data_IF_219155849509
#
_entry.id   IF_219155849509
#
_cell.length_a   1.000
_cell.length_b   1.000
_cell.length_c   1.000
_cell.angle_alpha   90.00
_cell.angle_beta   90.00
_cell.angle_gamma   90.00
#
_symmetry.space_group_name_H-M   'P 1'
#
loop_
_entity.id
_entity.type
_entity.pdbx_description
1 polymer ?
#
# COMPACT_ATOMS: atom_id res chain seq x y z
N UNK A 1 -14.16 46.10 22.98
CA UNK A 1 -14.17 44.15 23.52
C UNK A 1 -14.20 44.20 22.59
N UNK A 2 -13.63 43.29 21.33
CA UNK A 2 -14.02 42.36 20.34
C UNK A 2 -13.26 40.88 20.95
N UNK A 3 -13.98 39.74 21.10
CA UNK A 3 -13.55 38.53 21.04
C UNK A 3 -12.86 37.77 19.65
N UNK A 4 -11.54 37.60 20.42
CA UNK A 4 -11.44 36.77 19.05
C UNK A 4 -11.89 35.33 19.22
N UNK A 5 -12.80 34.76 17.97
CA UNK A 5 -12.52 33.12 17.69
C UNK A 5 -11.58 32.98 16.69
N UNK A 6 -10.69 31.88 17.45
CA UNK A 6 -9.78 31.03 17.03
C UNK A 6 -10.73 29.44 16.59
N UNK A 7 -10.60 29.61 15.22
CA UNK A 7 -10.96 27.79 15.07
C UNK A 7 -10.17 27.04 15.28
N UNK A 8 -9.98 26.36 16.43
CA UNK A 8 -9.05 25.67 16.71
C UNK A 8 -9.01 24.07 15.91
N UNK A 9 -8.48 24.06 14.99
CA UNK A 9 -8.14 23.12 13.96
C UNK A 9 -7.87 21.71 14.23
N UNK A 10 -8.44 20.86 14.53
CA UNK A 10 -8.31 19.44 15.14
C UNK A 10 -7.89 19.25 13.53
N UNK A 11 -6.92 19.36 13.11
CA UNK A 11 -6.40 18.37 11.95
C UNK A 11 -5.15 17.51 12.17
N UNK A 12 -5.48 15.97 12.37
CA UNK A 12 -4.45 14.96 12.16
C UNK A 12 -3.54 15.00 10.72
N UNK A 13 -4.35 15.55 9.92
CA UNK A 13 -3.77 15.97 8.29
C UNK A 13 -4.05 17.26 7.77
N UNK A 14 -3.11 17.50 7.32
CA UNK A 14 -3.00 19.08 6.27
C UNK A 14 -2.39 18.74 4.65
N UNK A 15 -3.21 19.43 3.81
CA UNK A 15 -2.94 19.01 2.72
C UNK A 15 -2.72 20.37 2.46
N UNK A 16 -1.45 20.40 1.24
CA UNK A 16 -0.89 21.67 0.58
C UNK A 16 -0.68 21.63 -0.95
N UNK A 17 -1.47 22.52 -1.87
CA UNK A 17 -1.20 22.02 -3.04
C UNK A 17 0.35 22.81 -3.44
N UNK A 18 0.82 22.30 -4.16
CA UNK A 18 2.18 22.63 -4.66
C UNK A 18 2.09 23.13 -6.42
N UNK A 19 2.69 24.37 -6.64
CA UNK A 19 2.57 24.67 -7.93
C UNK A 19 3.42 24.54 -8.78
N UNK A 20 4.30 23.94 -8.02
CA UNK A 20 5.81 24.05 -9.25
C UNK A 20 6.79 22.56 -8.43
N UNK A 21 7.86 22.44 -9.73
CA UNK A 21 8.63 21.65 -9.02
C UNK A 21 9.73 22.39 -8.01
N UNK A 22 10.51 21.53 -7.03
CA UNK A 22 11.87 22.15 -6.31
C UNK A 22 11.56 21.26 -4.68
N UNK A 23 13.11 21.70 -4.36
CA UNK A 23 13.12 21.52 -2.87
C UNK A 23 12.44 22.65 -2.12
N UNK A 24 11.19 21.69 -1.17
CA UNK A 24 10.92 22.03 -0.12
C UNK A 24 11.18 22.34 1.28
N UNK A 25 10.81 23.23 1.93
CA UNK A 25 11.18 23.22 3.07
C UNK A 25 10.05 23.24 3.95
N UNK A 26 9.18 22.12 5.17
CA UNK A 26 7.92 22.40 5.32
C UNK A 26 8.17 22.55 6.87
N UNK A 27 8.17 24.27 7.53
CA UNK A 27 8.14 24.15 8.92
C UNK A 27 7.28 24.01 9.58
N UNK A 28 7.23 23.75 10.94
CA UNK A 28 6.03 23.50 11.52
C UNK A 28 6.61 24.23 13.34
N UNK A 29 5.75 24.95 13.48
CA UNK A 29 6.13 25.75 14.63
C UNK A 29 5.21 25.58 15.64
N UNK A 30 5.13 25.06 17.36
CA UNK A 30 4.01 25.29 17.94
C UNK A 30 4.16 26.34 19.08
N UNK A 31 3.33 26.40 18.82
CA UNK A 31 3.07 28.16 20.30
C UNK A 31 2.54 27.33 21.31
N UNK A 32 2.45 27.92 22.87
CA UNK A 32 1.47 27.52 23.73
C UNK A 32 1.75 28.83 24.49
N UNK A 33 0.49 29.57 24.98
CA UNK A 33 0.41 31.20 25.39
C UNK A 33 0.83 31.99 24.55
N UNK A 34 1.75 31.76 23.40
CA UNK A 34 2.12 33.04 22.60
C UNK A 34 3.58 32.72 22.47
N UNK A 35 4.26 31.76 23.14
CA UNK A 35 5.12 31.11 23.41
C UNK A 35 5.58 30.18 22.36
N UNK A 36 7.02 30.43 21.62
CA UNK A 36 7.58 29.40 20.48
C UNK A 36 7.54 28.39 21.40
N UNK A 37 7.33 26.62 21.51
CA UNK A 37 7.90 25.67 22.39
C UNK A 37 8.77 24.79 21.62
N UNK A 38 8.32 24.66 20.42
CA UNK A 38 9.51 23.71 19.49
C UNK A 38 8.71 24.33 17.70
N UNK A 39 9.55 23.63 17.46
CA UNK A 39 10.42 24.04 16.03
C UNK A 39 10.70 23.10 15.05
N UNK A 40 10.12 22.42 14.09
CA UNK A 40 10.73 21.23 13.17
C UNK A 40 10.48 21.62 11.68
N UNK A 41 12.20 21.47 10.84
CA UNK A 41 11.88 21.43 9.44
C UNK A 41 11.71 20.06 8.87
N UNK A 42 11.12 20.07 7.77
CA UNK A 42 10.87 18.54 7.11
C UNK A 42 11.57 19.23 5.62
N UNK A 43 12.75 18.64 4.98
CA UNK A 43 13.39 19.03 3.54
C UNK A 43 12.47 18.40 2.71
N UNK A 44 12.21 18.43 1.42
CA UNK A 44 11.61 17.58 0.68
C UNK A 44 11.54 17.93 -0.31
N UNK A 45 12.14 17.22 -1.60
CA UNK A 45 12.10 17.82 -3.21
C UNK A 45 10.49 17.11 -4.02
N UNK A 46 10.08 18.16 -4.76
CA UNK A 46 8.65 18.03 -5.58
C UNK A 46 9.63 18.22 -6.78
N UNK A 47 9.09 16.60 -7.62
CA UNK A 47 9.47 16.76 -9.22
C UNK A 47 8.37 16.26 -9.82
N UNK A 48 8.24 16.47 -11.09
CA UNK A 48 7.66 15.39 -12.43
C UNK A 48 8.00 14.08 -12.54
N UNK A 49 9.51 14.50 -12.64
CA UNK A 49 10.87 13.27 -13.27
C UNK A 49 11.30 12.35 -11.66
N UNK A 50 9.68 11.65 -11.35
CA UNK A 50 10.26 10.86 -10.10
C UNK A 50 11.32 9.98 -10.89
N UNK A 51 12.65 9.74 -11.03
CA UNK A 51 13.65 9.04 -11.09
C UNK A 51 12.95 7.52 -10.99
N UNK A 52 12.83 6.63 -11.75
CA UNK A 52 11.98 5.32 -11.39
C UNK A 52 12.49 4.83 -10.14
N UNK A 53 11.61 4.74 -8.98
CA UNK A 53 12.73 4.61 -7.78
C UNK A 53 12.51 2.85 -8.08
N UNK A 54 14.35 2.83 -7.74
CA UNK A 54 15.08 1.67 -7.69
C UNK A 54 13.99 0.57 -7.18
N UNK A 55 13.98 -0.31 -8.09
CA UNK A 55 13.36 -1.78 -7.36
C UNK A 55 13.58 -1.89 -6.32
N UNK A 56 12.81 -2.06 -5.85
CA UNK A 56 13.77 -2.76 -4.18
C UNK A 56 14.17 -4.53 -4.35
N UNK A 57 15.34 -4.91 -3.44
CA UNK A 57 15.21 -6.12 -3.81
C UNK A 57 14.10 -7.57 -3.48
N UNK A 58 14.35 -7.88 -4.05
CA UNK A 58 13.25 -9.06 -4.17
C UNK A 58 13.56 -9.84 -2.65
N UNK A 59 12.36 -10.08 -2.33
CA UNK A 59 12.46 -10.94 -1.04
C UNK A 59 13.08 -12.33 -1.25
N UNK A 60 14.06 -12.74 -0.40
CA UNK A 60 14.74 -14.39 -0.26
C UNK A 60 13.45 -15.24 -0.56
N UNK A 61 13.83 -16.10 -1.19
CA UNK A 61 12.52 -17.00 -1.59
C UNK A 61 11.93 -17.50 -0.21
N UNK A 62 12.96 -18.09 0.54
CA UNK A 62 12.17 -18.86 1.95
C UNK A 62 11.81 -18.13 2.60
N UNK A 63 11.72 -16.37 2.88
CA UNK A 63 11.07 -15.56 3.29
C UNK A 63 9.47 -15.48 2.61
N UNK A 64 9.65 -15.13 1.24
CA UNK A 64 7.89 -14.89 0.46
C UNK A 64 7.32 -15.73 0.91
N UNK A 65 7.81 -17.20 0.79
CA UNK A 65 6.72 -18.69 0.90
C UNK A 65 6.48 -18.19 2.52
N UNK A 66 7.13 -17.44 3.18
CA UNK A 66 6.80 -17.47 4.96
C UNK A 66 5.47 -16.61 5.08
N UNK A 67 5.69 -15.19 4.00
CA UNK A 67 4.76 -14.11 4.09
C UNK A 67 3.27 -14.20 3.43
N UNK A 68 3.69 -15.36 2.01
CA UNK A 68 2.56 -15.16 1.37
C UNK A 68 2.30 -16.61 0.34
N UNK A 69 0.95 -17.14 0.36
CA UNK A 69 0.99 -17.69 -0.92
C UNK A 69 1.53 -17.29 -2.22
N UNK A 70 2.65 -17.60 -2.96
CA UNK A 70 3.47 -17.42 -4.04
C UNK A 70 2.75 -18.12 -5.20
N UNK A 71 1.79 -18.46 -5.19
CA UNK A 71 1.11 -19.17 -6.16
C UNK A 71 -0.75 -18.70 -6.15
N UNK A 72 -0.83 -17.71 -5.24
CA UNK A 72 -2.20 -17.37 -4.95
C UNK A 72 -3.27 -16.21 -5.99
N UNK A 73 -2.45 -16.07 -6.74
CA UNK A 73 -3.04 -14.83 -7.48
C UNK A 73 -4.08 -15.05 -7.95
N UNK A 74 -5.09 -14.66 -8.48
CA UNK A 74 -6.98 -14.67 -8.93
C UNK A 74 -7.53 -13.81 -9.26
N UNK A 75 -7.61 -13.98 -10.68
CA UNK A 75 -8.97 -13.01 -11.42
C UNK A 75 -9.81 -12.65 -10.55
N UNK A 76 -10.27 -11.42 -10.72
CA UNK A 76 -11.76 -10.87 -9.67
C UNK A 76 -12.30 -10.15 -10.88
N UNK A 77 -14.30 -9.70 -10.80
CA UNK A 77 -14.44 -9.00 -11.79
C UNK A 77 -14.00 -7.22 -11.73
N UNK A 78 -13.50 -7.20 -10.59
CA UNK A 78 -13.13 -5.26 -10.41
C UNK A 78 -11.42 -5.12 -10.10
N UNK A 79 -10.56 -6.46 -10.26
CA UNK A 79 -9.33 -6.24 -10.63
C UNK A 79 -9.04 -7.84 -10.22
N UNK A 80 -8.19 -8.41 -9.23
CA UNK A 80 -6.93 -9.71 -8.85
C UNK A 80 -7.30 -9.54 -7.49
N UNK A 81 -7.14 -10.83 -6.50
CA UNK A 81 -6.91 -11.17 -5.21
C UNK A 81 -5.59 -12.23 -5.07
N UNK A 82 -5.07 -11.97 -4.18
CA UNK A 82 -3.80 -13.04 -3.49
C UNK A 82 -4.21 -13.02 -2.07
N UNK A 83 -3.42 -14.39 -1.49
CA UNK A 83 -3.31 -14.71 -0.27
C UNK A 83 -1.97 -14.18 0.71
N UNK A 84 -2.13 -13.40 1.50
CA UNK A 84 -0.77 -13.19 2.46
C UNK A 84 -1.14 -14.62 3.58
N UNK A 85 -0.04 -15.36 3.60
CA UNK A 85 0.29 -16.53 4.90
C UNK A 85 1.06 -16.29 5.53
N UNK A 86 1.16 -15.84 7.20
CA UNK A 86 2.33 -15.43 8.17
C UNK A 86 2.67 -16.92 8.59
N UNK A 87 4.15 -17.61 7.90
CA UNK A 87 4.17 -18.85 8.68
C UNK A 87 5.79 -19.00 9.54
N UNK A 88 6.05 -17.46 9.57
CA UNK A 88 7.23 -17.00 10.21
C UNK A 88 6.87 -17.14 11.39
N UNK A 89 6.63 -15.88 12.35
CA UNK A 89 6.47 -15.06 13.88
C UNK A 89 5.22 -14.30 14.05
N UNK A 90 4.87 -13.59 14.88
CA UNK A 90 4.08 -12.11 15.09
C UNK A 90 4.25 -11.26 14.12
N UNK A 91 3.92 -10.83 12.96
CA UNK A 91 4.13 -10.03 12.48
C UNK A 91 3.14 -9.18 11.46
N UNK A 92 3.43 -7.64 11.27
CA UNK A 92 2.86 -6.91 11.14
C UNK A 92 3.08 -6.35 9.53
N UNK A 93 1.88 -6.04 8.76
CA UNK A 93 2.20 -5.46 7.60
C UNK A 93 2.24 -4.16 7.61
N UNK A 94 3.49 -3.15 7.73
CA UNK A 94 3.30 -1.76 7.42
C UNK A 94 2.70 -1.18 6.23
N UNK A 95 3.42 -1.66 5.30
CA UNK A 95 3.33 -1.08 3.59
C UNK A 95 3.45 -2.40 2.78
N UNK A 96 2.37 -2.06 1.71
CA UNK A 96 2.22 -3.04 0.39
C UNK A 96 2.17 -1.70 -0.73
N UNK A 97 3.03 -1.57 -1.36
CA UNK A 97 2.84 -0.54 -2.36
C UNK A 97 3.61 -0.56 -3.43
N UNK A 98 3.87 0.50 -4.53
CA UNK A 98 4.19 0.10 -6.02
C UNK A 98 4.17 -1.30 -6.66
N UNK A 99 2.80 -1.52 -6.80
CA UNK A 99 2.44 -2.78 -7.42
C UNK A 99 2.46 -2.87 -9.04
N UNK A 100 3.09 -3.65 -9.52
CA UNK A 100 3.17 -4.29 -11.11
C UNK A 100 2.70 -5.37 -11.01
N UNK A 101 1.84 -5.54 -12.14
CA UNK A 101 1.46 -6.52 -12.58
C UNK A 101 2.08 -7.01 -14.17
N UNK A 102 2.77 -7.78 -14.30
CA UNK A 102 3.08 -8.61 -15.38
C UNK A 102 4.22 -7.23 -15.78
N UNK A 103 5.53 -6.74 -14.73
CA UNK A 103 6.31 -5.54 -14.76
C UNK A 103 5.43 -4.60 -15.28
N UNK A 104 4.15 -4.28 -15.13
CA UNK A 104 3.30 -2.86 -15.75
C UNK A 104 3.08 -2.23 -14.21
N UNK A 105 3.64 -0.62 -13.67
CA UNK A 105 2.96 -0.28 -12.84
C UNK A 105 1.60 0.04 -12.53
N UNK A 106 0.75 -0.25 -11.88
CA UNK A 106 -0.76 -0.23 -11.51
C UNK A 106 -0.85 1.17 -10.91
N UNK A 107 -0.86 2.01 -11.67
CA UNK A 107 -1.19 3.51 -11.16
C UNK A 107 -2.06 4.06 -10.23
N UNK A 108 -3.24 3.54 -10.82
CA UNK A 108 -5.01 3.41 -10.22
C UNK A 108 -5.24 2.18 -9.43
N UNK A 109 -5.81 2.16 -8.47
CA UNK A 109 -5.70 0.78 -7.56
C UNK A 109 -6.41 1.25 -5.91
N UNK A 110 -7.05 -0.17 -5.36
CA UNK A 110 -6.95 0.60 -4.45
C UNK A 110 -6.60 -0.99 -3.73
N UNK A 111 -6.75 -0.70 -2.71
CA UNK A 111 -5.82 -2.29 -1.77
C UNK A 111 -7.10 -2.30 -1.00
N UNK A 112 -7.69 -3.77 -0.45
CA UNK A 112 -8.92 -4.19 -0.21
C UNK A 112 -8.40 -5.42 0.67
N UNK A 113 -8.96 -5.90 2.13
CA UNK A 113 -8.73 -7.11 2.39
C UNK A 113 -10.01 -7.69 2.66
N UNK A 114 -10.40 -9.00 2.88
CA UNK A 114 -11.40 -9.83 3.33
C UNK A 114 -11.37 -9.13 4.73
N UNK A 115 -12.56 -9.00 5.29
CA UNK A 115 -13.44 -9.06 6.81
C UNK A 115 -14.26 -10.02 7.05
N UNK A 116 -14.68 -9.98 8.23
CA UNK A 116 -15.68 -10.76 8.37
C UNK A 116 -17.38 -10.23 7.62
N UNK A 117 -17.05 -8.95 7.16
CA UNK A 117 -18.34 -8.22 7.16
C UNK A 117 -17.98 -7.84 5.50
N UNK A 118 -17.02 -8.57 4.80
CA UNK A 118 -16.90 -8.54 3.17
C UNK A 118 -15.89 -7.42 3.33
N UNK A 119 -15.57 -6.84 2.13
CA UNK A 119 -13.86 -5.93 1.88
C UNK A 119 -13.95 -4.98 2.13
N UNK A 120 -12.85 -4.57 2.96
CA UNK A 120 -12.80 -3.12 3.58
C UNK A 120 -11.26 -2.73 3.62
N UNK A 121 -10.75 -1.30 3.33
CA UNK A 121 -9.76 -0.96 2.79
C UNK A 121 -8.51 -1.48 3.39
N UNK A 122 -7.06 -1.63 3.02
CA UNK A 122 -5.75 -2.26 3.95
C UNK A 122 -5.32 -1.07 4.93
N UNK A 123 -5.80 -1.69 6.39
CA UNK A 123 -5.05 -0.56 7.18
C UNK A 123 -3.88 -0.50 7.11
N UNK A 124 -3.54 0.97 7.85
CA UNK A 124 -2.31 1.25 7.98
C UNK A 124 -1.40 0.19 8.60
N UNK A 125 -1.64 -0.72 9.51
CA UNK A 125 -1.28 -1.47 9.99
C UNK A 125 -1.99 -3.15 10.16
N UNK A 126 -1.53 -3.79 9.67
CA UNK A 126 -2.09 -5.37 9.63
C UNK A 126 -1.67 -6.04 10.13
N UNK A 127 -2.00 -6.82 11.21
CA UNK A 127 -1.65 -7.84 12.22
C UNK A 127 -1.60 -9.14 11.23
N UNK A 128 -0.53 -9.74 10.80
CA UNK A 128 -0.22 -11.24 10.50
C UNK A 128 0.28 -12.06 11.38
N UNK A 129 -0.90 -12.62 12.19
CA UNK A 129 -0.89 -13.79 13.23
C UNK A 129 0.07 -15.25 12.80
N UNK A 130 0.62 -15.53 13.46
CA UNK A 130 0.80 -16.88 12.93
C UNK A 130 -0.25 -17.79 12.27
N UNK A 131 0.13 -17.77 11.24
CA UNK A 131 -0.97 -18.98 10.30
C UNK A 131 -2.40 -18.32 10.34
N UNK A 132 -2.14 -17.52 10.09
CA UNK A 132 -3.35 -16.09 10.09
C UNK A 132 -3.29 -16.20 7.81
N UNK A 133 -4.16 -16.56 7.62
CA UNK A 133 -4.52 -15.99 6.09
C UNK A 133 -5.53 -14.97 6.25
N UNK A 134 -4.83 -14.13 5.30
CA UNK A 134 -5.38 -12.47 4.78
C UNK A 134 -5.90 -12.70 3.07
N UNK A 135 -6.71 -12.78 2.70
CA UNK A 135 -7.24 -12.47 0.97
C UNK A 135 -6.91 -10.75 0.94
N UNK A 136 -6.12 -10.21 0.06
CA UNK A 136 -5.81 -9.11 -0.20
C UNK A 136 -6.25 -8.68 -2.11
N UNK A 137 -7.50 -7.80 -1.75
CA UNK A 137 -8.09 -7.49 -2.72
C UNK A 137 -6.98 -6.35 -3.71
N UNK A 138 -6.73 -6.52 -4.90
CA UNK A 138 -6.32 -5.00 -5.74
C UNK A 138 -7.09 -4.99 -7.30
N UNK A 139 -7.80 -3.54 -5.93
CA UNK A 139 -9.27 -3.34 -6.99
C UNK A 139 -8.50 -2.21 -8.07
N UNK A 140 -8.39 -2.62 -9.29
CA UNK A 140 -8.65 -1.75 -10.40
C UNK A 140 -9.81 -1.52 -11.05
N UNK A 141 -10.80 -1.95 -11.10
CA UNK A 141 -11.86 -1.70 -11.60
C UNK A 141 -12.45 -2.32 -13.08
N UNK A 142 -11.74 -3.41 -13.61
CA UNK A 142 -11.18 -4.36 -14.28
C UNK A 142 -10.69 -5.49 -14.30
N UNK A 143 -11.53 -6.15 -14.48
CA UNK A 143 -10.90 -7.51 -14.38
C UNK A 143 -9.91 -8.20 -15.11
N UNK A 144 -8.98 -9.05 -14.75
CA UNK A 144 -7.81 -9.88 -15.39
C UNK A 144 -8.26 -10.54 -17.14
N UNK A 145 -7.67 -9.98 -17.45
CA UNK A 145 -7.59 -11.08 -18.93
C UNK A 145 -7.05 -12.56 -18.74
N UNK A 146 -7.34 -13.62 -19.52
CA UNK A 146 -7.27 -15.15 -19.16
C UNK A 146 -5.37 -14.76 -19.52
N UNK A 147 -5.09 -16.05 -18.34
CA UNK A 147 -3.41 -16.33 -18.97
C UNK A 147 -2.87 -16.30 -17.51
N UNK A 148 -1.48 -16.39 -17.70
CA UNK A 148 -0.46 -16.60 -16.73
C UNK A 148 -0.53 -14.78 -16.41
N UNK A 149 -0.34 -14.55 -15.16
CA UNK A 149 0.22 -13.18 -14.29
C UNK A 149 1.40 -13.61 -13.09
N UNK A 150 1.69 -12.30 -13.46
CA UNK A 150 3.02 -12.26 -12.26
C UNK A 150 2.58 -10.69 -11.62
N UNK A 151 1.76 -10.22 -9.81
CA UNK A 151 2.03 -9.69 -9.20
C UNK A 151 2.99 -9.45 -8.53
N UNK A 152 3.83 -8.30 -8.66
CA UNK A 152 4.87 -7.50 -7.88
C UNK A 152 4.27 -6.46 -6.73
N UNK A 153 4.98 -6.77 -5.50
CA UNK A 153 3.96 -5.66 -4.57
C UNK A 153 5.59 -5.79 -4.01
N UNK A 154 5.86 -3.80 -3.67
CA UNK A 154 7.14 -3.57 -2.47
C UNK A 154 6.45 -3.81 -1.02
N UNK A 155 6.68 -4.97 -0.44
CA UNK A 155 6.49 -4.68 0.91
C UNK A 155 7.10 -4.70 2.50
N UNK A 156 6.52 -4.17 3.19
CA UNK A 156 7.58 -3.87 4.59
C UNK A 156 6.45 -4.85 5.88
N UNK A 157 7.09 -5.49 6.05
CA UNK A 157 6.48 -6.20 7.34
C UNK A 157 7.52 -6.42 8.87
N UNK A 158 7.14 -5.67 9.51
CA UNK A 158 7.45 -5.14 10.75
C UNK A 158 8.17 -6.26 11.67
N UNK A 159 9.34 -6.77 12.14
CA UNK A 159 9.54 -8.40 12.73
C UNK A 159 9.72 -9.00 11.62
N UNK A 160 9.72 -9.16 10.27
CA UNK A 160 10.26 -10.20 8.94
C UNK A 160 11.58 -9.69 8.59
N UNK A 161 11.14 -8.74 7.73
CA UNK A 161 11.73 -8.16 6.63
C UNK A 161 10.77 -7.03 5.60
N UNK A 162 11.53 -6.24 4.48
CA UNK A 162 11.06 -5.86 3.56
C UNK A 162 11.81 -6.23 2.36
N UNK A 163 11.08 -5.88 1.30
CA UNK A 163 11.65 -5.68 0.05
C UNK A 163 10.09 -6.36 -1.32
N UNK A 164 10.66 -6.88 -1.79
CA UNK A 164 9.47 -7.05 -3.49
C UNK A 164 9.21 -8.25 -3.42
N UNK A 165 7.88 -8.82 -3.22
CA UNK A 165 6.70 -10.50 -3.85
C UNK A 165 6.55 -10.30 -4.34
N UNK A 166 7.04 -11.68 -5.50
CA UNK A 166 6.27 -11.61 -6.87
C UNK A 166 5.10 -12.95 -6.26
N UNK A 167 4.13 -12.78 -6.86
CA UNK A 167 2.57 -13.54 -6.36
C UNK A 167 2.45 -13.99 -7.95
N UNK A 168 2.48 -14.97 -7.67
CA UNK A 168 1.85 -15.77 -9.38
C UNK A 168 0.76 -16.13 -9.14
N UNK A 169 0.18 -16.14 -10.25
CA UNK A 169 -1.49 -17.38 -10.66
C UNK A 169 -2.17 -16.96 -12.43
N UNK A 170 -3.21 -18.24 -12.65
CA UNK A 170 -3.25 -18.35 -13.35
C UNK A 170 -5.06 -17.81 -14.06
N UNK A 171 -5.72 -16.86 -14.76
CA UNK A 171 -6.51 -16.20 -14.95
C UNK A 171 -6.98 -17.39 -16.10
N UNK A 172 -8.25 -18.18 -15.92
CA UNK A 172 -9.25 -18.66 -16.59
C UNK A 172 -9.53 -18.32 -17.60
N UNK A 173 -9.33 -18.81 -18.81
CA UNK A 173 -10.51 -17.76 -20.00
C UNK A 173 -11.64 -18.14 -19.37
N UNK A 174 -12.92 -17.22 -19.06
CA UNK A 174 -14.36 -16.85 -19.36
C UNK A 174 -15.03 -18.51 -19.99
N UNK A 175 -15.23 -19.29 -19.34
CA UNK A 175 -16.33 -20.37 -20.48
C UNK A 175 -17.59 -19.84 -21.50
N UNK A 176 -17.50 -19.92 -22.17
CA UNK A 176 -18.50 -19.26 -22.91
C UNK A 176 -19.89 -19.91 -22.44
N UNK A 177 -20.34 -18.53 -21.51
CA UNK A 177 -21.82 -18.65 -21.18
C UNK A 177 -22.60 -19.98 -22.01
N UNK A 178 -23.38 -20.63 -21.75
CA UNK A 178 -23.98 -22.02 -22.43
C UNK A 178 -25.33 -21.70 -22.07
N UNK A 179 -25.72 -20.76 -23.22
CA UNK A 179 -27.23 -20.36 -23.53
C UNK A 179 -28.47 -21.81 -23.64
#
# INVERSE_FOLDING_TARGET
MPTAFEPAIHATTASLALQAEGEYVLEATLLMAGEEIDHTELRFSVTANVMPARLRPELPHYLADRLADLRSLQGEKDGLSLVLENKTRPAVLTTMTGLRLDGTLLTRHEIQIETHAGRAPLPRRLDLALGRRVRVYVVTGEALAPGAHTLEADVSVAGVGSGRLLIEGQVPAEAPSAL
#
